data_IF_297873934848
#
_entry.id   IF_297873934848
#
_cell.length_a   1.000
_cell.length_b   1.000
_cell.length_c   1.000
_cell.angle_alpha   90.00
_cell.angle_beta   90.00
_cell.angle_gamma   90.00
#
_symmetry.space_group_name_H-M   'P 1'
#
loop_
_entity.id
_entity.type
_entity.pdbx_description
1 polymer ?
#
# COMPACT_ATOMS: atom_id res chain seq x y z
N UNK A 1 -0.15 5.10 -38.08
CA UNK A 1 0.19 5.05 -36.01
C UNK A 1 -0.79 4.13 -35.44
N UNK A 2 -0.32 3.14 -35.06
CA UNK A 2 -1.28 2.39 -34.60
C UNK A 2 -1.82 2.92 -32.72
N UNK A 3 -3.05 2.68 -32.69
CA UNK A 3 -3.50 2.96 -31.42
C UNK A 3 -3.15 1.95 -30.86
N UNK A 4 -1.87 1.46 -30.01
CA UNK A 4 -2.21 0.41 -29.13
C UNK A 4 -2.78 1.07 -28.14
N UNK A 5 -4.04 -0.34 -27.90
CA UNK A 5 -4.98 -0.10 -26.93
C UNK A 5 -3.73 -1.27 -25.83
N UNK A 6 -4.35 -0.71 -24.70
CA UNK A 6 -4.13 -0.98 -23.41
C UNK A 6 -3.90 -2.57 -23.12
N UNK A 7 -2.91 -3.41 -22.59
CA UNK A 7 -3.09 -4.56 -22.57
C UNK A 7 -2.21 -4.70 -20.91
N UNK A 8 -2.68 -5.16 -19.71
CA UNK A 8 -2.30 -5.90 -18.60
C UNK A 8 -2.06 -4.34 -17.51
N UNK A 9 -3.90 -4.47 -16.95
CA UNK A 9 -3.58 -4.12 -15.50
C UNK A 9 -3.26 -2.84 -15.21
N UNK A 10 -3.36 -1.54 -15.43
CA UNK A 10 -3.53 -0.52 -14.90
C UNK A 10 -4.28 -0.71 -13.28
N UNK A 11 -3.71 -0.18 -12.59
CA UNK A 11 -4.42 0.53 -11.06
C UNK A 11 -5.84 0.87 -11.89
N UNK A 12 -6.89 0.60 -11.82
CA UNK A 12 -8.38 1.03 -12.00
C UNK A 12 -8.52 1.53 -10.92
N UNK A 13 -8.03 2.51 -9.94
CA UNK A 13 -8.45 3.62 -8.74
C UNK A 13 -9.51 4.34 -10.12
N UNK A 14 -10.70 4.56 -9.87
CA UNK A 14 -11.76 4.98 -10.52
C UNK A 14 -11.81 5.63 -9.65
N UNK A 15 -11.95 7.29 -9.27
CA UNK A 15 -11.93 8.07 -8.84
C UNK A 15 -13.80 8.31 -8.42
N UNK A 16 -14.44 7.89 -7.27
CA UNK A 16 -16.14 7.81 -6.63
C UNK A 16 -16.54 9.48 -6.28
N UNK A 17 -16.93 9.86 -7.06
CA UNK A 17 -17.76 10.91 -5.98
C UNK A 17 -19.02 10.48 -5.23
N UNK A 18 -18.94 10.40 -4.10
CA UNK A 18 -19.86 10.46 -3.00
C UNK A 18 -21.35 10.32 -3.53
N UNK A 19 -21.86 9.49 -3.26
CA UNK A 19 -23.64 9.88 -2.96
C UNK A 19 -23.99 10.39 -1.96
N UNK A 20 -23.58 11.97 -2.63
CA UNK A 20 -24.73 13.42 -1.62
C UNK A 20 -24.95 14.36 -3.27
N UNK A 21 -25.83 13.96 -4.36
CA UNK A 21 -26.38 14.71 -4.87
C UNK A 21 -27.42 14.57 -5.15
N UNK A 22 -28.92 14.07 -4.61
CA UNK A 22 -29.89 14.29 -4.64
C UNK A 22 -30.24 15.38 -5.89
N UNK A 23 -30.43 14.98 -6.80
CA UNK A 23 -31.69 15.94 -7.87
C UNK A 23 -32.27 17.20 -7.67
N UNK A 24 -31.60 17.96 -7.74
CA UNK A 24 -31.99 19.53 -8.12
C UNK A 24 -31.43 20.35 -9.32
N UNK A 25 -31.65 19.96 -10.13
CA UNK A 25 -31.91 20.68 -11.60
C UNK A 25 -33.08 20.52 -12.77
N UNK A 26 -34.26 20.77 -12.45
CA UNK A 26 -35.11 20.65 -14.01
C UNK A 26 -34.70 21.93 -14.51
N UNK A 27 -34.99 21.75 -15.80
CA UNK A 27 -35.09 22.65 -16.66
C UNK A 27 -33.83 23.27 -17.89
N UNK A 28 -33.97 22.51 -19.03
CA UNK A 28 -33.50 23.10 -20.19
C UNK A 28 -33.13 22.10 -21.23
N UNK A 29 -34.69 22.45 -22.10
CA UNK A 29 -34.92 21.34 -23.26
C UNK A 29 -33.65 21.73 -24.26
N UNK A 30 -32.83 20.74 -24.82
CA UNK A 30 -32.32 20.56 -26.03
C UNK A 30 -32.10 19.52 -26.70
N UNK A 31 -31.77 19.42 -28.02
CA UNK A 31 -32.04 18.17 -28.91
C UNK A 31 -31.23 16.78 -28.30
N UNK A 32 -31.70 15.95 -28.84
CA UNK A 32 -31.07 14.77 -29.27
C UNK A 32 -30.03 14.58 -30.55
N UNK A 33 -28.69 14.13 -30.52
CA UNK A 33 -28.11 13.31 -31.32
C UNK A 33 -26.43 13.10 -30.94
N UNK A 34 -26.45 12.22 -31.17
CA UNK A 34 -24.90 11.33 -30.06
C UNK A 34 -24.95 11.11 -28.88
N UNK A 35 -25.35 9.89 -28.85
CA UNK A 35 -24.52 9.03 -27.31
C UNK A 35 -23.00 8.57 -28.03
N UNK A 36 -22.38 9.11 -27.62
CA UNK A 36 -20.90 8.63 -27.35
C UNK A 36 -20.40 8.22 -26.23
N UNK A 37 -20.58 6.27 -25.53
CA UNK A 37 -21.00 6.33 -24.27
C UNK A 37 -19.06 6.73 -23.59
N UNK A 38 -19.73 7.59 -22.53
CA UNK A 38 -18.47 8.03 -21.91
C UNK A 38 -18.17 6.53 -20.64
N UNK A 39 -18.22 5.63 -21.34
CA UNK A 39 -17.57 4.27 -20.17
C UNK A 39 -16.43 4.64 -19.49
N UNK A 40 -16.80 5.54 -18.42
CA UNK A 40 -15.86 5.47 -17.31
C UNK A 40 -15.58 4.03 -16.97
N UNK A 41 -14.48 3.29 -16.42
CA UNK A 41 -13.95 2.05 -16.42
C UNK A 41 -14.86 1.50 -15.23
N UNK A 42 -15.68 0.63 -15.46
CA UNK A 42 -16.41 -0.05 -14.18
C UNK A 42 -15.40 -0.50 -13.36
N UNK A 43 -14.84 -0.32 -12.05
CA UNK A 43 -14.58 -1.24 -11.15
C UNK A 43 -14.54 -2.40 -11.02
N UNK A 44 -13.52 -3.47 -11.54
CA UNK A 44 -13.74 -4.86 -11.39
C UNK A 44 -14.13 -5.45 -10.23
N UNK A 45 -14.74 -6.44 -10.25
CA UNK A 45 -15.73 -6.69 -9.25
C UNK A 45 -14.53 -7.98 -7.83
N UNK A 46 -14.87 -8.23 -6.79
CA UNK A 46 -14.72 -8.54 -5.80
C UNK A 46 -13.32 -9.73 -6.41
N UNK A 47 -13.66 -10.22 -7.36
CA UNK A 47 -12.77 -10.94 -8.04
C UNK A 47 -11.35 -10.53 -8.76
N UNK A 48 -11.90 -9.25 -9.06
CA UNK A 48 -10.61 -9.26 -10.49
C UNK A 48 -9.93 -8.12 -9.24
N UNK A 49 -10.29 -7.38 -8.50
CA UNK A 49 -9.53 -7.08 -7.43
C UNK A 49 -8.32 -7.90 -6.68
N UNK A 50 -9.24 -9.00 -6.47
CA UNK A 50 -8.95 -10.10 -5.02
C UNK A 50 -7.38 -10.51 -6.47
N UNK A 51 -7.43 -10.81 -7.86
CA UNK A 51 -6.47 -11.66 -8.39
C UNK A 51 -5.38 -10.45 -8.84
N UNK A 52 -5.85 -8.80 -9.36
CA UNK A 52 -4.95 -7.72 -9.44
C UNK A 52 -4.22 -7.69 -8.00
N UNK A 53 -4.95 -8.32 -6.96
CA UNK A 53 -3.84 -7.48 -5.41
C UNK A 53 -2.92 -9.14 -5.17
N UNK A 54 -3.29 -9.87 -5.81
CA UNK A 54 -2.57 -11.37 -5.71
C UNK A 54 -1.52 -11.48 -6.26
N UNK A 55 -1.34 -10.97 -7.67
CA UNK A 55 -0.54 -10.87 -8.50
C UNK A 55 0.41 -9.92 -8.13
N UNK A 56 -0.08 -8.49 -7.47
CA UNK A 56 0.94 -8.17 -7.03
C UNK A 56 1.76 -8.40 -5.74
N UNK A 57 1.13 -8.73 -5.20
CA UNK A 57 1.78 -9.82 -4.11
C UNK A 57 3.16 -10.09 -4.59
N UNK A 58 2.95 -11.01 -5.66
CA UNK A 58 4.06 -11.83 -6.60
C UNK A 58 4.93 -11.33 -7.03
N UNK A 59 4.62 -10.18 -7.37
CA UNK A 59 5.95 -9.14 -7.99
C UNK A 59 6.15 -8.52 -6.95
N UNK A 60 6.05 -7.79 -5.53
CA UNK A 60 6.51 -7.69 -4.62
C UNK A 60 7.57 -8.48 -3.77
N UNK A 61 7.27 -9.99 -4.35
CA UNK A 61 8.21 -11.18 -3.73
C UNK A 61 9.32 -10.76 -5.04
N UNK A 62 8.85 -11.18 -6.25
CA UNK A 62 9.67 -10.88 -7.27
C UNK A 62 10.67 -10.25 -7.14
N UNK A 63 10.61 -8.59 -7.08
CA UNK A 63 11.04 -7.63 -6.25
C UNK A 63 12.62 -8.42 -5.38
N UNK A 64 12.05 -8.71 -4.18
CA UNK A 64 12.34 -9.00 -2.83
C UNK A 64 13.95 -10.21 -3.66
N UNK A 65 12.99 -11.28 -4.85
CA UNK A 65 14.56 -11.78 -4.92
C UNK A 65 15.50 -11.24 -6.05
N UNK A 66 14.98 -10.23 -6.32
CA UNK A 66 16.14 -9.77 -7.73
C UNK A 66 17.17 -8.67 -7.04
N UNK A 67 16.67 -8.18 -5.67
CA UNK A 67 17.35 -7.47 -4.58
C UNK A 67 18.50 -8.06 -4.24
N UNK A 68 17.97 -9.02 -3.74
CA UNK A 68 18.95 -10.25 -2.88
C UNK A 68 20.03 -10.69 -4.32
N UNK A 69 19.39 -10.88 -5.25
CA UNK A 69 20.40 -11.72 -6.99
C UNK A 69 21.44 -10.12 -6.78
N UNK A 70 20.82 -8.96 -7.20
CA UNK A 70 21.92 -7.82 -7.03
C UNK A 70 22.81 -7.54 -6.24
N UNK A 71 22.20 -7.77 -5.04
CA UNK A 71 23.47 -7.16 -3.82
C UNK A 71 24.09 -8.93 -3.85
N UNK A 72 24.32 -9.65 -4.51
CA UNK A 72 24.80 -10.71 -4.16
C UNK A 72 26.04 -10.56 -5.56
N UNK A 73 25.72 -9.96 -6.27
CA UNK A 73 26.41 -9.70 -7.79
C UNK A 73 27.50 -8.92 -6.99
N UNK A 74 27.22 -7.74 -6.29
CA UNK A 74 27.90 -6.22 -6.03
C UNK A 74 29.10 -6.65 -5.19
N UNK A 75 28.34 -8.04 -4.15
CA UNK A 75 29.36 -8.53 -3.23
C UNK A 75 30.92 -8.73 -3.82
N UNK A 76 30.16 -10.35 -5.17
CA UNK A 76 31.18 -10.87 -5.68
C UNK A 76 32.32 -9.59 -6.79
N UNK A 77 31.53 -8.82 -7.08
CA UNK A 77 32.27 -7.63 -8.09
C UNK A 77 33.24 -6.69 -7.52
N UNK A 78 32.94 -6.17 -6.52
CA UNK A 78 33.87 -5.12 -5.76
C UNK A 78 34.69 -5.68 -4.54
N UNK A 79 34.13 -6.68 -4.08
CA UNK A 79 35.51 -7.57 -2.88
C UNK A 79 34.90 -6.82 -1.75
N UNK A 80 34.73 -7.55 -1.18
CA UNK A 80 33.45 -7.44 0.55
C UNK A 80 33.38 -5.63 0.57
N UNK A 81 32.28 -5.82 0.88
CA UNK A 81 31.90 -4.08 1.44
C UNK A 81 32.40 -4.58 3.23
N UNK A 82 33.11 -3.82 3.40
CA UNK A 82 32.94 -3.49 5.33
C UNK A 82 32.52 -3.86 6.11
N UNK A 83 32.75 -5.39 6.80
CA UNK A 83 31.87 -6.16 7.47
C UNK A 83 30.65 -6.27 7.05
N UNK A 84 29.53 -7.49 7.10
CA UNK A 84 28.40 -7.25 7.03
C UNK A 84 28.05 -7.61 8.59
N UNK A 85 26.67 -6.82 8.87
CA UNK A 85 25.86 -7.58 10.23
C UNK A 85 25.93 -8.29 9.89
N UNK A 86 26.65 -9.05 11.43
CA UNK A 86 26.68 -10.29 12.31
C UNK A 86 25.29 -10.32 12.43
N UNK A 87 24.70 -11.35 12.00
CA UNK A 87 23.35 -12.33 12.40
C UNK A 87 22.00 -10.79 12.01
N UNK A 88 21.41 -10.64 10.83
CA UNK A 88 20.47 -9.96 10.11
C UNK A 88 20.51 -10.40 8.79
N UNK A 89 19.07 -9.96 8.21
CA UNK A 89 18.92 -10.55 6.89
C UNK A 89 19.87 -9.84 6.01
N UNK A 90 20.46 -10.58 4.94
CA UNK A 90 21.30 -10.06 4.11
C UNK A 90 20.63 -8.98 2.66
N UNK A 91 21.00 -7.93 2.23
CA UNK A 91 20.33 -7.46 0.80
C UNK A 91 20.04 -5.92 1.34
N UNK A 92 19.96 -5.61 0.23
CA UNK A 92 20.15 -3.70 -0.34
C UNK A 92 19.19 -3.27 0.59
N UNK A 93 18.34 -4.10 1.57
CA UNK A 93 17.25 -3.58 2.25
C UNK A 93 17.79 -2.84 3.51
N UNK A 94 18.30 -4.25 3.91
CA UNK A 94 18.63 -4.29 5.57
C UNK A 94 19.83 -3.70 5.54
N UNK A 95 20.92 -3.29 4.59
CA UNK A 95 22.16 -2.43 4.20
C UNK A 95 21.75 -1.09 3.85
N UNK A 96 20.12 -0.57 3.79
CA UNK A 96 19.79 0.71 3.97
C UNK A 96 19.96 0.75 5.10
N UNK A 97 18.61 0.32 5.60
CA UNK A 97 18.31 0.23 7.23
C UNK A 97 19.61 0.49 7.81
N UNK A 98 20.71 -0.33 8.59
CA UNK A 98 21.58 -0.64 8.71
C UNK A 98 22.08 0.84 8.87
N UNK A 99 21.99 1.94 7.66
CA UNK A 99 23.24 2.91 7.61
C UNK A 99 21.99 4.19 8.00
N UNK A 100 20.53 3.90 7.87
CA UNK A 100 19.64 5.17 7.64
C UNK A 100 18.81 4.75 9.60
N UNK A 101 18.49 4.04 9.94
CA UNK A 101 17.91 3.74 11.36
C UNK A 101 18.90 3.41 12.29
N UNK A 102 20.21 2.44 11.77
CA UNK A 102 20.95 2.42 12.97
C UNK A 102 21.24 0.75 13.43
N UNK A 103 22.34 0.42 12.98
CA UNK A 103 22.51 -0.89 13.57
C UNK A 103 22.15 -1.38 14.75
N UNK A 104 22.05 -0.72 15.94
CA UNK A 104 21.98 -1.05 17.28
C UNK A 104 20.49 -0.83 17.40
N UNK A 105 19.60 -0.29 16.70
CA UNK A 105 18.25 -0.14 16.48
C UNK A 105 17.41 -1.23 15.92
N UNK A 106 18.03 -1.07 14.93
CA UNK A 106 17.95 -3.07 13.74
C UNK A 106 17.80 -3.78 14.50
N UNK A 107 19.25 -4.03 15.66
CA UNK A 107 19.07 -5.48 16.48
C UNK A 107 17.75 -5.44 17.04
N UNK A 108 17.48 -4.44 17.98
CA UNK A 108 16.19 -4.55 18.94
C UNK A 108 15.26 -5.06 18.02
N UNK A 109 14.60 -4.63 16.41
CA UNK A 109 13.56 -4.91 16.01
C UNK A 109 13.90 -6.19 15.17
N UNK A 110 15.22 -7.43 15.38
CA UNK A 110 14.61 -8.57 15.00
C UNK A 110 13.95 -9.23 15.79
N UNK A 111 13.20 -10.48 15.11
CA UNK A 111 12.21 -11.45 15.35
C UNK A 111 13.06 -11.82 17.17
N UNK A 112 14.02 -12.28 16.68
CA UNK A 112 14.78 -13.12 18.20
C UNK A 112 14.94 -12.37 19.27
N UNK A 113 15.33 -10.84 19.10
CA UNK A 113 14.99 -9.71 20.53
C UNK A 113 13.75 -9.39 20.56
N UNK A 114 12.77 -9.20 19.66
CA UNK A 114 11.27 -9.06 20.09
C UNK A 114 11.01 -10.19 21.22
N UNK A 115 11.03 -11.31 20.63
CA UNK A 115 10.39 -12.84 20.80
C UNK A 115 11.05 -13.02 22.71
N UNK A 116 12.30 -11.86 23.53
CA UNK A 116 12.61 -12.29 24.55
C UNK A 116 11.75 -11.37 25.48
N UNK A 117 10.86 -10.41 25.23
CA UNK A 117 10.67 -8.93 25.40
C UNK A 117 8.76 -9.08 26.08
N UNK A 118 8.12 -8.79 26.67
CA UNK A 118 6.93 -8.52 26.74
C UNK A 118 6.43 -8.02 25.51
N UNK A 119 5.00 -8.07 25.56
CA UNK A 119 4.47 -7.18 24.12
C UNK A 119 4.27 -5.89 24.42
N UNK A 120 4.40 -5.31 25.31
CA UNK A 120 4.39 -4.03 25.74
C UNK A 120 5.91 -3.59 25.14
N UNK A 121 6.71 -3.52 25.45
CA UNK A 121 7.79 -3.67 25.29
C UNK A 121 8.23 -3.83 23.70
N UNK A 122 7.71 -4.79 22.79
CA UNK A 122 7.55 -4.98 21.45
C UNK A 122 6.64 -3.85 20.46
N UNK A 123 5.74 -3.57 21.28
CA UNK A 123 4.61 -2.33 20.63
C UNK A 123 5.87 -0.87 20.72
N UNK A 124 6.02 -0.54 21.56
CA UNK A 124 7.23 0.69 21.99
C UNK A 124 8.18 0.57 21.26
N UNK A 125 8.78 -0.95 20.69
CA UNK A 125 9.88 -0.71 19.48
C UNK A 125 9.36 -0.85 18.37
N UNK A 126 8.11 -1.03 17.63
CA UNK A 126 7.70 -0.99 16.91
C UNK A 126 7.10 0.65 16.48
N UNK A 127 6.49 1.38 17.37
CA UNK A 127 6.12 2.26 17.50
C UNK A 127 7.30 3.66 17.19
N UNK A 128 8.40 3.12 18.04
CA UNK A 128 9.71 3.90 17.35
C UNK A 128 10.22 3.61 16.15
N UNK A 129 9.97 2.74 15.76
CA UNK A 129 9.80 2.62 14.14
C UNK A 129 9.13 2.88 13.41
N UNK A 130 8.11 2.88 13.72
CA UNK A 130 7.23 3.67 12.53
C UNK A 130 7.34 5.28 12.63
N UNK A 131 7.10 5.68 14.13
CA UNK A 131 7.63 7.08 14.23
C UNK A 131 9.02 7.49 13.24
N UNK A 132 10.03 6.43 13.26
CA UNK A 132 11.13 7.05 12.23
C UNK A 132 10.88 7.03 11.03
N UNK A 133 10.36 6.02 10.21
CA UNK A 133 9.71 5.66 9.55
C UNK A 133 8.82 6.83 8.62
N UNK A 134 7.88 7.65 9.24
CA UNK A 134 6.81 8.67 8.92
C UNK A 134 8.23 9.76 9.00
N UNK A 135 9.08 9.78 9.83
CA UNK A 135 9.61 11.29 9.74
C UNK A 135 10.92 11.15 8.47
N UNK A 136 11.18 9.88 7.88
CA UNK A 136 12.15 9.96 6.64
C UNK A 136 11.34 9.87 5.60
N UNK A 137 9.92 9.34 5.53
CA UNK A 137 8.73 8.79 4.53
C UNK A 137 7.58 10.09 4.11
N UNK A 138 7.87 10.96 4.82
CA UNK A 138 6.61 12.08 5.02
C UNK A 138 5.52 11.79 3.98
N UNK A 139 3.72 11.64 3.68
CA UNK A 139 3.32 11.93 2.97
C UNK A 139 2.99 12.78 2.40
N UNK A 140 2.89 12.48 0.71
CA UNK A 140 3.54 13.51 -0.10
C UNK A 140 1.95 13.86 -0.61
N UNK A 141 1.15 14.86 -0.81
CA UNK A 141 -0.08 15.37 -1.14
C UNK A 141 0.21 15.75 -2.30
N UNK A 142 1.26 17.25 -2.83
CA UNK A 142 1.02 18.05 -3.92
C UNK A 142 2.35 18.89 -4.69
N UNK A 143 3.14 18.94 -3.38
CA UNK A 143 4.48 19.52 -3.50
C UNK A 143 4.86 19.91 -4.30
N UNK A 144 5.59 20.61 -5.17
CA UNK A 144 5.91 21.31 -6.22
C UNK A 144 7.28 20.98 -6.44
N UNK A 145 8.39 20.48 -7.07
CA UNK A 145 9.68 19.74 -7.43
C UNK A 145 9.93 21.15 -7.34
N UNK A 146 9.82 22.56 -8.24
CA UNK A 146 10.23 23.51 -8.30
C UNK A 146 10.85 24.97 -7.26
N UNK A 147 9.60 25.11 -6.73
CA UNK A 147 9.78 25.83 -5.56
C UNK A 147 9.35 25.60 -4.22
N UNK A 148 9.12 23.96 -4.02
CA UNK A 148 8.38 23.45 -2.58
C UNK A 148 7.06 23.70 -2.25
N UNK A 149 6.33 24.38 -2.63
CA UNK A 149 4.81 24.99 -2.43
C UNK A 149 4.06 23.91 -2.66
N UNK A 150 3.06 23.86 -2.05
CA UNK A 150 2.42 23.16 -1.49
C UNK A 150 1.00 23.65 -1.61
N UNK A 151 -0.92 23.46 -2.31
CA UNK A 151 -1.95 24.54 -1.88
C UNK A 151 -2.37 24.01 -0.51
N UNK A 152 -2.25 22.32 0.13
CA UNK A 152 -2.82 22.24 1.27
C UNK A 152 -1.94 23.29 2.05
N UNK A 153 -0.65 24.01 1.98
CA UNK A 153 0.04 24.44 2.93
C UNK A 153 -0.36 25.82 3.22
N UNK A 154 -1.42 26.35 1.56
CA UNK A 154 -1.41 27.42 1.53
C UNK A 154 -3.31 28.31 2.21
N UNK A 155 -2.59 29.27 3.26
CA UNK A 155 -4.13 29.21 3.80
C UNK A 155 -4.66 30.52 3.39
N UNK A 156 -4.57 30.86 1.90
CA UNK A 156 -5.26 31.37 1.20
C UNK A 156 -6.04 30.67 0.29
N UNK A 157 -5.55 29.13 0.18
CA UNK A 157 -6.67 28.67 -0.59
C UNK A 157 -7.51 27.69 0.24
N UNK A 158 -7.18 27.29 1.44
CA UNK A 158 -8.02 26.86 1.87
C UNK A 158 -8.86 27.66 2.74
N UNK A 159 -9.12 28.96 2.96
CA UNK A 159 -10.31 29.30 3.22
C UNK A 159 -11.97 29.45 1.60
N UNK A 160 -11.68 29.10 0.68
CA UNK A 160 -12.31 28.99 -0.39
C UNK A 160 -13.75 28.24 0.12
N UNK A 161 -13.27 27.08 0.89
CA UNK A 161 -14.17 25.38 1.21
C UNK A 161 -15.62 26.12 1.73
N UNK A 162 -15.40 27.01 2.68
CA UNK A 162 -16.43 27.09 3.90
C UNK A 162 -17.20 28.62 3.32
N UNK A 163 -17.48 29.02 2.55
CA UNK A 163 -18.46 29.79 2.23
C UNK A 163 -19.83 29.09 0.98
N UNK A 164 -20.59 28.28 1.68
CA UNK A 164 -21.49 28.03 0.86
C UNK A 164 -23.16 28.06 2.09
N UNK A 165 -23.59 29.03 2.21
CA UNK A 165 -25.02 28.95 3.16
C UNK A 165 -25.17 28.92 4.19
N UNK A 166 -25.17 29.77 5.06
CA UNK A 166 -26.22 30.00 6.40
C UNK A 166 -27.85 29.82 5.75
N UNK A 167 -28.78 28.92 5.89
CA UNK A 167 -29.70 28.82 6.36
C UNK A 167 -29.97 27.65 8.06
N UNK A 168 -30.94 28.86 8.41
CA UNK A 168 -30.98 28.55 10.32
C UNK A 168 -31.37 27.12 10.32
N UNK A 169 -31.16 26.59 10.43
CA UNK A 169 -31.69 25.66 11.57
C UNK A 169 -30.71 23.62 11.37
N UNK A 170 -30.34 23.32 12.31
CA UNK A 170 -30.66 22.00 13.06
C UNK A 170 -28.54 21.33 12.61
N UNK A 171 -28.19 20.93 13.82
CA UNK A 171 -27.26 20.15 14.37
C UNK A 171 -25.86 19.81 13.19
N UNK A 172 -24.79 20.69 13.71
CA UNK A 172 -23.72 20.65 12.71
C UNK A 172 -22.45 19.70 13.44
N UNK A 173 -23.13 18.54 13.23
CA UNK A 173 -21.74 17.20 13.24
C UNK A 173 -20.68 17.69 11.85
N UNK A 174 -19.52 18.05 12.65
CA UNK A 174 -18.31 18.59 11.75
C UNK A 174 -18.07 16.99 10.75
N UNK A 175 -18.47 16.55 9.90
CA UNK A 175 -17.56 15.77 8.86
C UNK A 175 -16.30 16.55 8.14
N UNK A 176 -15.52 15.83 8.47
CA UNK A 176 -14.25 16.39 7.78
C UNK A 176 -14.14 14.71 6.32
N UNK A 177 -14.82 15.09 5.71
CA UNK A 177 -15.73 13.70 4.54
C UNK A 177 -13.97 13.95 3.83
N UNK A 178 -13.18 12.87 3.45
CA UNK A 178 -13.07 11.87 2.47
C UNK A 178 -11.33 12.35 1.97
N UNK A 179 -10.38 11.28 1.88
CA UNK A 179 -9.33 11.52 1.00
C UNK A 179 -9.15 11.80 -0.33
N UNK A 180 -10.55 11.61 -0.73
CA UNK A 180 -11.20 12.53 -2.32
C UNK A 180 -9.73 13.55 -2.12
N UNK A 181 -8.70 13.73 -2.98
CA UNK A 181 -7.91 14.85 -3.44
C UNK A 181 -8.75 16.00 -3.91
N UNK A 182 -9.11 16.46 -2.66
CA UNK A 182 -9.68 18.15 -2.83
C UNK A 182 -9.24 18.26 -3.71
N UNK A 183 -9.58 18.71 -4.88
CA UNK A 183 -9.38 19.46 -6.57
C UNK A 183 -9.00 20.90 -6.11
N UNK A 184 -7.76 20.90 -5.26
CA UNK A 184 -6.88 22.20 -5.04
C UNK A 184 -6.37 22.79 -6.44
N UNK A 185 -7.09 22.41 -7.67
CA UNK A 185 -6.67 22.98 -9.28
C UNK A 185 -5.32 22.88 -9.50
N UNK A 186 -4.46 22.19 -8.61
CA UNK A 186 -2.99 21.31 -8.86
C UNK A 186 -3.18 20.05 -9.49
N UNK A 187 -3.74 19.45 -9.79
CA UNK A 187 -4.38 17.67 -10.35
C UNK A 187 -4.23 17.94 -11.49
N UNK A 188 -3.83 17.83 -12.60
CA UNK A 188 -3.76 17.71 -13.81
C UNK A 188 -4.26 16.55 -14.77
N UNK A 189 -4.54 15.13 -13.64
CA UNK A 189 -4.68 13.62 -14.10
C UNK A 189 -3.12 12.64 -14.24
N UNK A 190 -3.32 11.96 -14.73
CA UNK A 190 -2.49 10.28 -15.10
C UNK A 190 -2.12 11.08 -15.91
N UNK A 191 -0.91 10.46 -16.27
CA UNK A 191 0.06 10.16 -17.54
C UNK A 191 0.82 8.64 -17.37
N UNK A 192 1.52 7.72 -18.41
CA UNK A 192 1.95 6.90 -18.74
C UNK A 192 3.44 7.04 -18.32
N UNK A 193 3.66 6.40 -17.62
CA UNK A 193 5.22 6.13 -16.81
C UNK A 193 6.32 6.41 -17.92
N UNK A 194 7.54 7.26 -17.81
CA UNK A 194 8.68 7.39 -18.66
C UNK A 194 9.47 6.16 -18.42
N UNK A 195 10.43 5.70 -19.18
CA UNK A 195 10.93 5.05 -19.29
C UNK A 195 12.16 4.81 -17.92
N UNK A 196 12.67 5.67 -17.15
CA UNK A 196 13.20 6.07 -16.06
C UNK A 196 12.22 5.27 -14.75
N UNK A 197 10.87 6.01 -14.73
CA UNK A 197 9.64 6.01 -13.74
C UNK A 197 9.56 4.09 -14.11
N UNK A 198 9.29 3.32 -15.45
CA UNK A 198 8.89 1.96 -15.11
C UNK A 198 10.46 0.64 -14.65
N UNK A 199 11.10 1.55 -14.13
CA UNK A 199 12.59 1.04 -13.73
C UNK A 199 11.96 0.75 -12.20
N UNK A 200 11.30 1.79 -11.61
CA UNK A 200 11.05 1.75 -10.52
C UNK A 200 9.90 1.07 -10.35
N UNK A 201 9.13 -0.06 -11.49
CA UNK A 201 7.98 -0.56 -11.67
C UNK A 201 6.84 0.75 -11.38
N UNK A 202 6.91 2.02 -11.53
CA UNK A 202 5.45 2.89 -11.35
C UNK A 202 4.63 1.98 -12.33
N UNK A 203 3.26 2.19 -11.88
CA UNK A 203 2.02 1.85 -12.90
C UNK A 203 1.40 2.84 -13.68
N UNK A 204 1.33 4.04 -12.88
CA UNK A 204 1.17 5.48 -13.36
C UNK A 204 2.04 6.80 -13.10
N UNK A 205 1.96 8.04 -13.74
CA UNK A 205 2.30 8.96 -12.88
C UNK A 205 1.28 10.31 -12.96
N UNK A 206 0.83 10.88 -11.97
CA UNK A 206 0.32 11.91 -11.40
C UNK A 206 1.06 13.28 -12.01
N UNK A 207 0.46 14.29 -12.77
CA UNK A 207 0.73 15.32 -12.98
C UNK A 207 0.07 16.21 -12.74
N UNK A 208 1.12 17.25 -11.34
CA UNK A 208 0.45 18.52 -10.50
C UNK A 208 1.16 19.52 -11.40
N UNK A 209 0.07 20.79 -11.51
CA UNK A 209 0.61 21.89 -11.80
C UNK A 209 0.89 23.52 -10.49
N UNK A 210 1.88 23.27 -9.81
CA UNK A 210 2.06 24.57 -8.85
C UNK A 210 1.28 25.86 -9.28
N UNK A 211 0.21 25.94 -8.07
CA UNK A 211 -0.77 27.22 -8.20
C UNK A 211 0.06 28.47 -8.16
N UNK A 212 1.34 28.44 -7.08
CA UNK A 212 2.29 29.17 -6.85
C UNK A 212 3.46 29.74 -8.11
N UNK A 213 4.13 28.87 -8.86
CA UNK A 213 4.69 29.11 -10.11
C UNK A 213 4.68 28.73 -11.38
N UNK A 214 3.56 27.73 -11.48
CA UNK A 214 2.85 27.49 -12.51
C UNK A 214 3.60 26.47 -12.87
N UNK A 215 4.90 25.76 -12.45
CA UNK A 215 5.66 24.43 -12.92
C UNK A 215 4.95 22.89 -12.88
N UNK A 216 5.14 21.91 -13.78
CA UNK A 216 4.35 21.04 -13.69
C UNK A 216 5.67 19.66 -12.74
N UNK A 217 5.28 19.16 -12.11
CA UNK A 217 5.73 18.21 -10.92
C UNK A 217 5.32 16.82 -11.40
N UNK A 218 5.68 15.74 -11.51
CA UNK A 218 5.48 14.54 -12.03
C UNK A 218 5.94 14.14 -10.77
N UNK A 219 4.24 12.88 -10.54
CA UNK A 219 4.49 11.69 -9.40
C UNK A 219 4.44 10.56 -9.80
N UNK A 220 5.13 10.23 -9.92
CA UNK A 220 5.57 8.28 -10.32
C UNK A 220 5.14 7.49 -9.07
N UNK A 221 3.83 6.46 -9.25
CA UNK A 221 3.85 5.83 -8.58
C UNK A 221 4.10 4.26 -7.97
N UNK A 222 5.68 4.62 -7.55
CA UNK A 222 6.29 3.46 -7.72
C UNK A 222 5.71 2.23 -6.73
N UNK A 223 6.14 1.09 -7.52
CA UNK A 223 6.05 0.20 -6.71
C UNK A 223 7.49 -1.21 -6.21
N UNK A 224 8.32 -0.37 -6.43
CA UNK A 224 9.67 -1.01 -6.04
C UNK A 224 9.62 -0.60 -4.57
N UNK A 225 10.13 -0.95 -3.86
CA UNK A 225 10.88 -0.70 -2.89
C UNK A 225 12.12 0.13 -2.59
N UNK A 226 12.97 -0.28 -3.75
CA UNK A 226 14.43 0.59 -3.55
C UNK A 226 14.36 1.44 -4.30
N UNK A 227 12.78 1.98 -5.27
CA UNK A 227 12.89 3.08 -5.69
C UNK A 227 12.05 4.12 -4.57
N UNK A 228 11.38 3.34 -3.59
CA UNK A 228 10.71 4.49 -2.91
C UNK A 228 11.57 5.04 -1.49
N UNK A 229 12.50 4.36 -1.31
CA UNK A 229 13.80 4.89 -0.19
C UNK A 229 14.88 5.66 -0.83
N UNK A 230 15.11 5.51 -2.53
CA UNK A 230 15.88 6.55 -2.67
C UNK A 230 15.04 7.71 -3.38
N UNK A 231 13.62 8.21 -3.52
CA UNK A 231 12.86 9.02 -4.03
C UNK A 231 12.24 9.87 -2.40
N UNK A 232 12.28 8.71 -1.11
CA UNK A 232 11.74 9.24 -0.25
C UNK A 232 10.41 9.96 -0.49
N UNK A 233 9.31 9.55 -1.47
CA UNK A 233 7.98 9.88 -1.83
C UNK A 233 6.91 9.09 -2.15
N UNK A 234 5.97 9.74 -1.37
CA UNK A 234 4.61 8.46 -1.52
C UNK A 234 3.82 8.58 -0.37
N UNK A 235 2.66 7.44 -0.67
CA UNK A 235 1.45 7.58 -0.02
C UNK A 235 1.12 6.11 0.35
N UNK A 236 0.66 5.73 1.40
CA UNK A 236 -0.18 4.71 1.83
C UNK A 236 0.33 3.51 0.56
N UNK A 237 0.19 3.48 -0.38
CA UNK A 237 0.36 2.66 -1.29
C UNK A 237 2.00 2.23 -1.41
N UNK A 238 2.87 3.58 -1.81
CA UNK A 238 4.48 3.13 -1.23
C UNK A 238 4.78 2.66 -0.36
N UNK A 239 4.38 3.54 1.20
CA UNK A 239 4.83 3.06 2.33
C UNK A 239 4.18 1.98 2.53
N UNK A 240 3.34 1.29 2.76
CA UNK A 240 2.73 -0.23 3.01
C UNK A 240 3.60 -0.88 2.29
N UNK A 241 4.05 -0.66 1.31
CA UNK A 241 4.93 -2.05 0.69
C UNK A 241 6.40 -2.22 1.09
N UNK A 242 6.52 -0.59 1.40
CA UNK A 242 8.33 -0.30 1.99
C UNK A 242 8.30 -1.32 3.09
N UNK A 243 7.63 -0.91 4.55
CA UNK A 243 6.96 -0.85 5.60
C UNK A 243 7.22 -2.76 5.65
N UNK A 244 6.21 -3.62 4.46
CA UNK A 244 6.16 -4.55 4.26
C UNK A 244 7.16 -5.65 4.18
N UNK A 245 8.06 -4.82 3.26
CA UNK A 245 9.22 -5.30 3.03
C UNK A 245 10.76 -5.64 3.64
N UNK A 246 10.20 -3.94 4.42
CA UNK A 246 11.51 -4.00 5.89
C UNK A 246 11.31 -4.81 6.55
N UNK A 247 9.67 -5.18 7.09
CA UNK A 247 9.58 -6.40 7.92
C UNK A 247 10.26 -7.71 7.91
N UNK A 248 9.60 -8.03 6.02
CA UNK A 248 9.90 -9.33 5.85
C UNK A 248 11.93 -9.46 5.77
N UNK A 249 12.82 -8.47 5.41
CA UNK A 249 14.16 -8.39 5.39
C UNK A 249 14.42 -8.26 6.87
N UNK A 250 13.86 -8.08 7.59
CA UNK A 250 14.32 -8.12 9.13
C UNK A 250 13.86 -9.71 9.81
N UNK A 251 13.18 -10.56 9.03
CA UNK A 251 12.99 -11.84 8.98
C UNK A 251 11.11 -11.98 9.80
N UNK A 252 10.48 -11.03 10.19
CA UNK A 252 9.10 -10.89 10.62
C UNK A 252 8.08 -11.73 9.51
N UNK A 253 7.44 -12.70 10.67
CA UNK A 253 6.03 -13.31 9.49
C UNK A 253 5.03 -12.05 9.42
N UNK A 254 4.76 -10.96 8.49
CA UNK A 254 4.68 -10.08 7.91
C UNK A 254 3.45 -10.37 7.20
N UNK A 255 2.30 -9.81 6.98
CA UNK A 255 1.13 -9.60 6.00
C UNK A 255 1.15 -8.47 5.11
N UNK A 256 0.58 -7.84 4.00
CA UNK A 256 0.19 -6.99 3.21
C UNK A 256 -0.86 -6.60 3.50
N UNK A 257 -1.47 -5.88 3.89
CA UNK A 257 -2.81 -5.54 4.44
C UNK A 257 -3.73 -4.17 3.25
N UNK A 258 -4.93 -4.76 2.45
CA UNK A 258 -5.54 -3.81 1.16
C UNK A 258 -7.06 -4.28 1.72
N UNK A 259 -7.23 -2.46 2.23
CA UNK A 259 -8.70 -2.41 2.45
C UNK A 259 -9.48 -2.06 1.09
N UNK A 260 -10.51 -2.42 0.70
CA UNK A 260 -11.11 -1.87 -0.62
C UNK A 260 -12.03 -1.14 -0.97
N UNK A 261 -11.53 0.44 0.63
CA UNK A 261 -11.89 1.66 0.55
C UNK A 261 -10.64 2.30 0.36
N UNK A 262 -9.93 2.14 -0.64
CA UNK A 262 -8.63 2.73 -0.91
C UNK A 262 -7.43 3.06 0.31
N UNK A 263 -7.43 1.96 0.80
CA UNK A 263 -6.40 2.43 2.18
C UNK A 263 -5.48 0.66 2.08
N UNK A 264 -3.98 1.00 2.51
CA UNK A 264 -3.40 -0.34 2.90
C UNK A 264 -2.14 -0.03 3.49
N UNK A 265 -1.48 -1.08 4.44
CA UNK A 265 -0.78 -1.15 5.20
C UNK A 265 -0.34 -2.53 5.98
N UNK A 266 0.21 -2.59 6.75
CA UNK A 266 1.13 -4.16 7.15
C UNK A 266 0.49 -4.42 8.66
N UNK A 267 0.36 -6.13 8.16
CA UNK A 267 0.33 -6.47 9.86
C UNK A 267 2.14 -7.44 10.15
N UNK A 268 2.41 -7.23 11.32
CA UNK A 268 3.52 -8.20 11.93
C UNK A 268 2.90 -9.36 12.94
N UNK A 269 3.81 -10.44 13.05
CA UNK A 269 3.18 -11.45 13.87
C UNK A 269 3.92 -11.37 14.94
N UNK A 270 3.12 -10.92 16.50
CA UNK A 270 3.84 -10.46 17.81
C UNK A 270 2.79 -11.53 19.10
N UNK A 271 3.69 -11.90 19.27
CA UNK A 271 2.92 -13.10 20.77
C UNK A 271 2.58 -14.04 19.77
N UNK A 272 2.21 -14.66 18.73
CA UNK A 272 1.42 -15.48 18.34
C UNK A 272 0.25 -15.00 17.81
N UNK A 273 0.28 -13.50 17.45
CA UNK A 273 -1.28 -12.90 16.51
C UNK A 273 -0.75 -11.66 15.61
N UNK A 274 -1.77 -11.46 14.87
CA UNK A 274 -1.50 -10.43 13.83
C UNK A 274 -1.63 -8.87 14.67
N UNK A 275 -0.27 -8.24 14.45
CA UNK A 275 -0.90 -6.48 15.13
C UNK A 275 -0.75 -5.92 13.89
N UNK A 276 -1.32 -4.74 13.77
CA UNK A 276 -1.71 -4.14 12.93
C UNK A 276 -0.31 -2.85 13.09
N UNK A 277 0.11 -2.54 11.90
CA UNK A 277 1.24 -1.49 11.65
C UNK A 277 0.50 -0.53 10.16
N UNK A 278 0.51 0.73 10.63
CA UNK A 278 0.10 1.67 9.56
C UNK A 278 1.25 2.78 9.43
N UNK A 279 2.46 2.75 8.84
CA UNK A 279 3.35 3.39 8.72
C UNK A 279 3.23 5.13 8.10
N UNK A 280 1.95 5.39 7.54
CA UNK A 280 1.83 6.71 7.19
C UNK A 280 1.48 7.37 8.61
N UNK A 281 0.65 6.91 9.51
CA UNK A 281 -0.24 6.92 10.92
C UNK A 281 0.92 6.80 12.17
N UNK A 282 1.82 6.11 12.25
CA UNK A 282 2.64 5.61 12.98
C UNK A 282 2.25 5.28 13.78
N UNK A 283 1.06 3.97 13.19
CA UNK A 283 -0.03 3.76 14.84
C UNK A 283 0.53 1.89 14.30
N UNK A 284 0.52 1.29 15.70
CA UNK A 284 0.85 0.34 16.51
C UNK A 284 -0.57 -0.13 16.49
N UNK A 285 -0.93 -1.35 16.33
CA UNK A 285 -2.55 -2.41 17.23
C UNK A 285 -3.59 -1.29 17.68
N UNK A 286 -3.26 -0.81 16.41
CA UNK A 286 -5.16 0.45 16.00
C UNK A 286 -5.68 -0.30 14.85
N UNK A 287 -6.58 -1.54 15.16
CA UNK A 287 -7.17 -1.94 14.09
C UNK A 287 -8.53 -0.97 13.83
N UNK A 288 -9.10 -0.44 14.81
CA UNK A 288 -10.53 0.46 14.62
C UNK A 288 -10.27 2.24 14.07
N UNK A 289 -9.05 2.08 13.50
CA UNK A 289 -8.23 3.40 13.06
C UNK A 289 -9.10 3.95 12.29
N UNK A 290 -9.18 3.48 10.99
CA UNK A 290 -9.89 3.14 9.62
C UNK A 290 -11.97 4.02 10.23
N UNK A 291 -12.46 2.84 10.84
CA UNK A 291 -13.88 3.28 11.46
C UNK A 291 -13.94 4.32 12.04
N UNK A 292 -12.37 4.96 12.80
CA UNK A 292 -12.96 6.04 14.10
C UNK A 292 -13.14 7.31 12.57
N UNK A 293 -12.07 7.03 11.70
CA UNK A 293 -12.27 8.13 10.28
C UNK A 293 -13.37 7.77 9.78
N UNK A 294 -14.30 7.29 10.37
CA UNK A 294 -15.59 7.19 9.37
C UNK A 294 -15.86 6.03 8.22
N UNK A 295 -14.98 5.49 7.83
CA UNK A 295 -14.97 4.36 6.93
C UNK A 295 -15.77 3.44 6.98
N UNK A 296 -16.63 2.89 6.34
CA UNK A 296 -17.73 1.79 6.11
C UNK A 296 -17.09 0.37 5.35
N UNK A 297 -16.26 -0.19 6.12
CA UNK A 297 -15.34 -1.04 5.87
C UNK A 297 -15.87 -2.24 4.91
N UNK A 298 -16.01 -2.29 3.79
CA UNK A 298 -16.44 -3.60 2.97
C UNK A 298 -16.14 -4.96 2.66
N UNK A 299 -14.58 -4.45 2.54
CA UNK A 299 -13.13 -5.65 2.73
C UNK A 299 -12.05 -5.59 2.63
N UNK A 300 -11.36 -5.94 4.08
CA UNK A 300 -10.02 -5.37 4.09
C UNK A 300 -9.59 -6.85 3.72
N UNK A 301 -8.48 -7.28 3.15
CA UNK A 301 -8.09 -8.72 2.56
C UNK A 301 -6.66 -8.52 3.06
N UNK A 302 -5.94 -9.60 3.91
CA UNK A 302 -4.38 -9.43 4.15
C UNK A 302 -3.93 -10.79 3.83
N UNK A 303 -2.63 -10.37 2.89
CA UNK A 303 -1.76 -11.15 1.61
C UNK A 303 -0.25 -11.50 2.24
N UNK A 304 -0.31 -12.39 2.53
CA UNK A 304 1.15 -13.08 3.03
C UNK A 304 2.15 -14.14 1.80
N UNK A 305 2.88 -14.36 2.00
CA UNK A 305 4.03 -14.67 0.91
C UNK A 305 5.25 -15.44 2.42
N UNK A 306 6.06 -16.47 2.00
CA UNK A 306 6.94 -17.26 2.34
C UNK A 306 8.36 -16.20 2.70
N UNK A 307 8.63 -16.66 3.75
CA UNK A 307 10.61 -16.03 3.45
C UNK A 307 10.98 -16.40 2.89
N UNK A 308 11.97 -15.49 2.10
CA UNK A 308 13.02 -16.12 1.44
C UNK A 308 14.21 -16.98 1.79
N UNK A 309 14.25 -17.83 1.79
CA UNK A 309 15.54 -18.29 2.56
C UNK A 309 14.66 -19.39 3.13
N UNK A 310 13.42 -20.09 3.76
CA UNK A 310 13.17 -20.82 4.22
C UNK A 310 13.47 -20.78 6.21
N UNK A 311 12.56 -21.32 6.82
CA UNK A 311 13.38 -21.21 8.33
C UNK A 311 14.32 -22.56 8.31
N UNK A 312 15.25 -21.56 8.87
CA UNK A 312 16.19 -22.92 9.51
C UNK A 312 16.11 -23.47 10.56
N UNK A 313 15.30 -24.38 10.87
CA UNK A 313 15.52 -24.79 12.33
C UNK A 313 16.87 -25.34 12.86
N UNK A 314 17.00 -25.48 14.43
CA UNK A 314 18.06 -25.58 14.90
C UNK A 314 18.71 -27.18 14.41
N UNK A 315 17.73 -27.78 14.08
CA UNK A 315 18.08 -29.69 13.52
C UNK A 315 18.51 -29.46 11.83
N UNK A 316 18.79 -28.12 11.14
CA UNK A 316 19.16 -28.20 9.96
C UNK A 316 18.14 -28.51 8.67
N UNK A 317 17.06 -28.74 8.83
CA UNK A 317 16.26 -28.99 7.91
C UNK A 317 15.91 -27.61 7.47
N UNK A 318 15.82 -27.16 6.79
CA UNK A 318 15.01 -26.62 5.51
C UNK A 318 14.08 -26.85 4.39
N UNK A 319 12.64 -26.24 5.45
CA UNK A 319 11.18 -26.29 4.75
C UNK A 319 11.57 -25.26 3.52
N UNK A 320 11.92 -25.75 2.29
CA UNK A 320 12.10 -24.78 0.80
C UNK A 320 10.49 -24.94 0.43
N UNK A 321 9.59 -24.65 1.31
CA UNK A 321 7.91 -24.80 0.58
C UNK A 321 7.62 -23.66 0.98
N UNK A 322 6.21 -23.48 1.08
CA UNK A 322 4.67 -22.79 1.44
C UNK A 322 4.63 -24.13 2.28
N UNK A 323 4.56 -24.22 3.48
CA UNK A 323 3.93 -25.22 4.58
C UNK A 323 1.95 -25.20 3.64
N UNK A 324 2.14 -25.76 3.78
CA UNK A 324 0.38 -26.17 3.24
C UNK A 324 -0.84 -25.17 4.22
N UNK A 325 -0.20 -25.27 5.58
CA UNK A 325 -1.01 -24.38 6.40
C UNK A 325 -0.71 -22.58 6.33
N UNK A 326 0.21 -22.25 5.48
CA UNK A 326 0.26 -20.99 5.52
C UNK A 326 -1.37 -20.38 4.72
N UNK A 327 -1.85 -19.79 5.33
CA UNK A 327 -2.81 -19.17 5.09
C UNK A 327 -2.36 -17.55 4.07
N UNK A 328 -2.22 -17.67 2.63
CA UNK A 328 -2.04 -16.69 1.42
C UNK A 328 -2.52 -15.70 1.74
N UNK A 329 -4.06 -15.62 1.77
CA UNK A 329 -4.94 -14.34 1.71
C UNK A 329 -5.99 -15.01 2.91
N UNK A 330 -6.50 -13.98 3.53
CA UNK A 330 -7.37 -13.65 4.36
C UNK A 330 -8.46 -12.66 4.29
N UNK A 331 -9.58 -12.83 4.64
CA UNK A 331 -10.74 -11.84 5.06
C UNK A 331 -10.42 -11.47 6.05
N UNK A 332 -10.20 -10.33 6.32
CA UNK A 332 -9.75 -9.71 8.22
C UNK A 332 -10.28 -8.69 8.33
N UNK A 333 -11.41 -8.97 7.77
CA UNK A 333 -12.47 -7.13 7.62
C UNK A 333 -12.81 -6.98 9.08
N UNK A 334 -13.44 -8.16 9.54
CA UNK A 334 -14.02 -8.14 11.42
C UNK A 334 -12.92 -7.96 12.35
N UNK A 335 -11.63 -7.92 12.04
CA UNK A 335 -10.51 -7.13 12.70
C UNK A 335 -10.78 -6.21 12.84
N UNK A 336 -10.64 -5.24 11.61
CA UNK A 336 -11.14 -3.92 11.71
C UNK A 336 -12.05 -3.09 11.49
N UNK A 337 -13.46 -4.02 12.09
CA UNK A 337 -14.29 -2.86 12.64
C UNK A 337 -15.15 -3.42 13.40
N UNK A 338 -16.13 -2.31 14.82
CA UNK A 338 -16.75 -3.31 15.54
C UNK A 338 -17.91 -3.76 15.08
N UNK A 339 -18.35 -3.39 13.33
CA UNK A 339 -19.64 -3.85 13.06
C UNK A 339 -19.91 -5.11 13.05
N UNK A 340 -21.15 -5.73 13.31
CA UNK A 340 -21.52 -7.00 13.64
C UNK A 340 -21.39 -7.71 11.75
N UNK A 341 -21.17 -9.19 11.96
CA UNK A 341 -20.96 -9.53 10.75
C UNK A 341 -21.89 -9.72 9.49
N UNK A 342 -23.11 -9.50 9.99
CA UNK A 342 -24.58 -8.85 9.44
C UNK A 342 -24.46 -7.62 8.26
N UNK A 343 -24.03 -6.77 9.28
CA UNK A 343 -23.93 -5.62 8.55
C UNK A 343 -22.65 -5.24 7.67
N UNK A 344 -21.64 -6.04 8.12
CA UNK A 344 -20.55 -5.84 7.10
C UNK A 344 -21.22 -6.84 5.55
N UNK A 345 -21.62 -7.76 6.07
CA UNK A 345 -22.43 -8.68 4.78
C UNK A 345 -23.26 -7.68 4.26
N UNK A 346 -24.26 -7.01 4.41
CA UNK A 346 -24.97 -6.36 4.29
C UNK A 346 -24.38 -4.59 3.08
N UNK A 347 -23.28 -4.16 3.56
CA UNK A 347 -22.56 -3.90 2.76
C UNK A 347 -21.71 -4.54 1.16
N UNK A 348 -21.83 -5.65 0.98
CA UNK A 348 -20.66 -6.74 0.48
C UNK A 348 -21.75 -6.64 -0.85
N UNK A 349 -21.41 -6.29 -1.94
CA UNK A 349 -22.28 -6.87 -3.14
C UNK A 349 -21.99 -8.42 -3.62
N UNK A 350 -21.19 -9.28 -3.30
CA UNK A 350 -21.18 -10.84 -3.51
C UNK A 350 -21.43 -11.62 -2.20
N UNK A 351 -22.14 -12.89 -2.70
CA UNK A 351 -22.60 -13.96 -1.68
C UNK A 351 -21.09 -14.47 -0.78
N UNK A 352 -21.56 -14.74 0.19
CA UNK A 352 -20.51 -15.53 1.60
C UNK A 352 -20.17 -16.83 0.04
N UNK A 353 -20.15 -17.37 -0.28
CA UNK A 353 -20.23 -18.57 -1.20
C UNK A 353 -19.24 -18.20 -2.36
N UNK A 354 -19.97 -17.29 -2.92
CA UNK A 354 -19.00 -16.32 -4.35
C UNK A 354 -17.53 -15.92 -3.56
N UNK A 355 -17.31 -15.13 -2.54
CA UNK A 355 -16.32 -14.80 -1.63
C UNK A 355 -15.75 -15.95 -1.45
N UNK A 356 -16.24 -16.88 -0.39
CA UNK A 356 -15.27 -18.35 -0.17
C UNK A 356 -14.06 -18.89 -1.68
N UNK A 357 -15.47 -18.99 -2.86
CA UNK A 357 -15.46 -19.60 -3.57
C UNK A 357 -13.69 -19.09 -4.80
N UNK A 358 -13.80 -17.49 -4.41
CA UNK A 358 -12.92 -16.59 -5.49
C UNK A 358 -11.65 -16.83 -4.29
N UNK A 359 -11.65 -16.69 -2.85
CA UNK A 359 -10.47 -16.50 -2.13
C UNK A 359 -10.00 -18.27 -2.15
N UNK A 360 -10.88 -19.43 -2.38
CA UNK A 360 -10.06 -20.59 -2.71
C UNK A 360 -9.29 -20.52 -3.92
N UNK A 361 -9.81 -19.85 -5.15
CA UNK A 361 -9.02 -20.34 -6.46
C UNK A 361 -8.14 -19.44 -6.71
N UNK A 362 -7.88 -17.80 -5.94
CA UNK A 362 -6.99 -17.11 -6.43
C UNK A 362 -5.68 -17.39 -5.19
N UNK A 363 -6.42 -17.89 -3.80
CA UNK A 363 -5.34 -18.46 -2.66
C UNK A 363 -4.06 -19.76 -3.95
N UNK A 364 -4.94 -20.96 -4.41
CA UNK A 364 -4.28 -21.65 -5.54
C UNK A 364 -3.53 -21.07 -6.43
N UNK A 365 -3.70 -19.99 -7.28
CA UNK A 365 -3.22 -19.41 -8.14
C UNK A 365 -1.67 -18.35 -7.70
N UNK A 366 -2.39 -17.91 -6.60
CA UNK A 366 -1.01 -17.05 -5.63
C UNK A 366 0.02 -18.42 -5.44
N UNK A 367 -0.59 -19.63 -4.81
CA UNK A 367 0.70 -20.26 -5.05
C UNK A 367 1.35 -20.77 -5.46
N UNK A 368 0.88 -21.28 -6.79
CA UNK A 368 1.49 -21.30 -8.36
C UNK A 368 2.52 -19.72 -8.77
N UNK A 369 1.73 -18.80 -8.37
CA UNK A 369 2.58 -17.34 -8.62
C UNK A 369 4.36 -17.41 -8.20
N UNK A 370 3.71 -18.20 -6.90
CA UNK A 370 4.89 -17.71 -5.72
C UNK A 370 5.91 -18.67 -5.95
N UNK A 371 5.67 -20.26 -6.43
CA UNK A 371 6.75 -20.78 -6.68
C UNK A 371 7.00 -20.85 -7.81
N UNK A 372 6.77 -19.95 -8.71
CA UNK A 372 6.86 -20.13 -10.27
C UNK A 372 8.13 -18.80 -9.96
N UNK A 373 8.34 -17.64 -8.91
CA UNK A 373 9.18 -16.50 -8.57
C UNK A 373 10.08 -17.47 -8.28
N UNK A 374 9.94 -17.99 -6.70
CA UNK A 374 10.91 -18.46 -6.25
C UNK A 374 11.54 -19.42 -6.81
N UNK A 375 11.14 -20.50 -7.99
CA UNK A 375 12.22 -21.18 -8.66
C UNK A 375 12.79 -20.54 -9.81
N UNK A 376 12.55 -19.36 -10.17
CA UNK A 376 13.58 -18.28 -11.25
C UNK A 376 14.44 -17.68 -10.54
N UNK A 377 14.33 -17.34 -9.46
CA UNK A 377 15.49 -16.89 -8.37
C UNK A 377 16.28 -17.94 -8.14
N UNK A 378 16.29 -19.50 -8.21
CA UNK A 378 17.14 -20.36 -7.90
C UNK A 378 17.98 -20.75 -9.43
N UNK A 379 17.34 -20.38 -10.29
CA UNK A 379 18.40 -20.58 -11.59
C UNK A 379 19.66 -19.68 -12.31
#
# INVERSE_FOLDING_TARGET
KERNLLTKQTEVLAVYKSDNQEDKRKGATVDDTQKDADETPKRGGFSDLLVMYAERLAEIIEDEIDDHIEFEKDIHKNGALSSPPAKGGKGILMDWLAQNYGMSKLDQLSPEHMLVRPEEEQFEVLQQFLEWFRSQFPYYYDKCGTCGASAKDDPLLAEEDDDTNNDEGCNQTQSDDTDDVDDDGTFLGYVFPNEKERRGKASRTEIYQCHKCGAFTRFPRFNSATWVIDHKRGRCGEYSILCYRFLRALGHEARWVVDWADHVWAEVRIGGRWVHLDPCEAAVDRPLLYQEWGKRQTYILAFCAPLSGGTRFEDGREETGVSDNTMLIEDVTSCYTSDEQEQIWKRRDESSEEVLSSLSRVRNDLKILLENVTSKGRT
#
